data_IF_022431575525
#
_entry.id   IF_022431575525
#
_cell.length_a   1.000
_cell.length_b   1.000
_cell.length_c   1.000
_cell.angle_alpha   90.00
_cell.angle_beta   90.00
_cell.angle_gamma   90.00
#
_symmetry.space_group_name_H-M   'P 1'
#
loop_
_entity.id
_entity.type
_entity.pdbx_description
1 polymer ?
#
# COMPACT_ATOMS: atom_id res chain seq x y z
N UNK A 1 13.40 -10.77 -25.36
CA UNK A 1 13.19 -9.40 -25.88
C UNK A 1 11.74 -9.49 -26.15
N UNK A 2 10.81 -8.79 -25.36
CA UNK A 2 9.34 -9.06 -25.65
C UNK A 2 8.77 -7.60 -25.12
N UNK A 3 8.91 -6.72 -25.99
CA UNK A 3 8.33 -6.13 -27.17
C UNK A 3 8.75 -4.58 -27.11
N UNK A 4 9.39 -4.00 -26.52
CA UNK A 4 10.01 -2.30 -26.64
C UNK A 4 11.10 -2.18 -26.46
N UNK A 5 12.08 -3.30 -26.20
CA UNK A 5 13.21 -2.89 -26.28
C UNK A 5 14.27 -1.60 -25.50
N UNK A 6 13.76 -0.95 -25.23
CA UNK A 6 13.82 0.18 -23.76
C UNK A 6 14.08 -0.40 -22.44
N UNK A 7 13.99 -1.28 -22.14
CA UNK A 7 14.07 -2.24 -20.62
C UNK A 7 15.06 -3.10 -20.87
N UNK A 8 16.41 -2.99 -20.19
CA UNK A 8 17.23 -3.27 -19.84
C UNK A 8 17.31 -4.20 -18.69
N UNK A 9 16.26 -4.90 -18.46
CA UNK A 9 15.90 -5.78 -17.19
C UNK A 9 17.39 -6.72 -16.41
N UNK A 10 18.24 -6.53 -16.96
CA UNK A 10 19.56 -6.93 -16.35
C UNK A 10 19.53 -6.66 -14.93
N UNK A 11 19.48 -5.43 -14.47
CA UNK A 11 19.96 -4.95 -13.16
C UNK A 11 18.67 -3.58 -12.63
N UNK A 12 17.51 -4.23 -11.89
CA UNK A 12 16.55 -3.44 -11.62
C UNK A 12 17.14 -2.76 -10.17
N UNK A 13 18.14 -3.16 -9.70
CA UNK A 13 18.77 -2.41 -8.66
C UNK A 13 20.03 -1.17 -9.01
N UNK A 14 19.81 -0.84 -9.92
CA UNK A 14 20.85 -0.12 -10.48
C UNK A 14 20.20 1.06 -11.71
N UNK A 15 19.18 0.91 -11.75
CA UNK A 15 17.72 1.70 -12.96
C UNK A 15 17.78 3.05 -11.71
N UNK A 16 17.89 3.89 -11.78
CA UNK A 16 17.75 5.16 -11.36
C UNK A 16 15.99 5.26 -11.55
N UNK A 17 15.35 4.65 -12.90
CA UNK A 17 14.09 4.71 -13.44
C UNK A 17 12.95 3.52 -12.77
N UNK A 18 13.52 3.06 -11.54
CA UNK A 18 12.47 2.26 -11.14
C UNK A 18 11.31 3.00 -9.99
N UNK A 19 11.14 4.17 -9.84
CA UNK A 19 10.14 5.05 -9.40
C UNK A 19 9.72 5.85 -10.78
N UNK A 20 10.19 5.75 -11.48
CA UNK A 20 9.15 6.75 -12.95
C UNK A 20 8.81 5.84 -13.69
N UNK A 21 9.05 4.04 -13.84
CA UNK A 21 8.52 3.65 -15.22
C UNK A 21 7.35 3.51 -15.99
N UNK A 22 6.49 3.91 -15.18
CA UNK A 22 5.36 4.38 -15.35
C UNK A 22 5.35 5.73 -16.25
N UNK A 23 5.61 6.62 -16.21
CA UNK A 23 5.91 8.01 -16.74
C UNK A 23 6.78 7.71 -17.67
N UNK A 24 7.97 6.87 -17.60
CA UNK A 24 8.48 6.87 -18.88
C UNK A 24 8.47 5.80 -20.07
N UNK A 25 7.46 4.57 -19.41
CA UNK A 25 6.52 4.09 -20.45
C UNK A 25 5.38 4.82 -21.21
N UNK A 26 4.74 5.60 -20.31
CA UNK A 26 3.90 6.48 -20.93
C UNK A 26 3.98 7.83 -21.99
N UNK A 27 5.50 7.86 -21.66
CA UNK A 27 6.09 9.13 -22.63
C UNK A 27 6.22 8.48 -23.84
N UNK A 28 6.20 6.88 -24.16
CA UNK A 28 6.52 6.57 -25.61
C UNK A 28 5.87 6.33 -26.27
N UNK A 29 4.61 6.23 -25.55
CA UNK A 29 3.23 6.34 -26.58
C UNK A 29 2.65 7.71 -26.77
N UNK A 30 2.39 8.62 -25.40
CA UNK A 30 2.15 9.98 -25.65
C UNK A 30 2.71 11.07 -25.73
N UNK A 31 4.31 11.18 -25.44
CA UNK A 31 5.39 11.97 -25.86
C UNK A 31 5.39 12.48 -24.07
N UNK A 32 5.47 13.88 -24.15
CA UNK A 32 5.47 14.58 -22.87
C UNK A 32 4.22 14.83 -22.42
N UNK A 33 3.33 14.74 -23.13
CA UNK A 33 1.98 14.77 -22.43
C UNK A 33 1.35 13.51 -21.45
N UNK A 34 2.29 12.17 -21.75
CA UNK A 34 2.46 11.37 -20.89
C UNK A 34 2.62 11.10 -19.30
N UNK A 35 3.73 12.03 -19.07
CA UNK A 35 4.32 12.42 -18.19
C UNK A 35 3.37 13.03 -16.97
N UNK A 36 2.45 14.30 -17.78
CA UNK A 36 1.63 15.25 -17.01
C UNK A 36 0.58 14.32 -16.44
N UNK A 37 -0.17 13.19 -17.44
CA UNK A 37 -1.17 12.59 -16.92
C UNK A 37 -1.04 11.73 -15.81
N UNK A 38 0.10 10.83 -15.67
CA UNK A 38 0.61 10.08 -15.24
C UNK A 38 0.61 10.41 -13.35
N UNK A 39 1.44 11.97 -13.73
CA UNK A 39 1.56 12.40 -12.53
C UNK A 39 0.22 12.60 -11.75
N UNK A 40 -1.09 13.53 -12.40
CA UNK A 40 -2.44 13.86 -12.14
C UNK A 40 -3.10 12.20 -11.46
N UNK A 41 -2.63 11.07 -11.80
CA UNK A 41 -3.35 10.19 -11.56
C UNK A 41 -2.35 9.22 -10.25
N UNK A 42 -1.18 9.35 -10.60
CA UNK A 42 -0.41 9.43 -8.92
C UNK A 42 -0.90 10.00 -7.51
N UNK A 43 -0.96 11.37 -8.20
CA UNK A 43 -1.68 12.31 -7.24
C UNK A 43 -2.80 11.48 -6.41
N UNK A 44 -3.73 11.52 -7.36
CA UNK A 44 -5.25 10.68 -6.89
C UNK A 44 -5.06 9.63 -6.33
N UNK A 45 -4.03 8.68 -6.57
CA UNK A 45 -3.91 7.18 -5.96
C UNK A 45 -3.36 7.18 -4.84
N UNK A 46 -2.34 7.78 -4.82
CA UNK A 46 -1.34 8.16 -3.62
C UNK A 46 -2.74 8.71 -2.44
N UNK A 47 -3.01 9.84 -2.26
CA UNK A 47 -4.10 10.45 -1.74
C UNK A 47 -5.23 9.39 -1.46
N UNK A 48 -5.73 8.52 -2.06
CA UNK A 48 -7.39 7.87 -1.71
C UNK A 48 -6.06 6.73 -0.75
N UNK A 49 -5.11 6.06 -1.34
CA UNK A 49 -4.30 5.19 -0.42
C UNK A 49 -4.12 5.78 1.10
N UNK A 50 -3.20 7.08 0.91
CA UNK A 50 -3.43 7.53 2.46
C UNK A 50 -4.36 7.91 3.23
N UNK A 51 -5.27 7.98 2.83
CA UNK A 51 -6.98 8.42 3.44
C UNK A 51 -7.07 6.93 3.96
N UNK A 52 -7.08 5.77 2.74
CA UNK A 52 -7.55 4.50 3.43
C UNK A 52 -6.70 3.77 4.31
N UNK A 53 -5.67 3.96 4.52
CA UNK A 53 -4.78 3.57 5.77
C UNK A 53 -4.38 4.09 6.91
N UNK A 54 -5.17 5.85 6.23
CA UNK A 54 -5.22 6.41 8.02
C UNK A 54 -6.87 6.24 8.75
N UNK A 55 -7.72 5.33 7.89
CA UNK A 55 -8.93 5.19 8.55
C UNK A 55 -8.61 4.01 9.01
N UNK A 56 -7.80 2.92 8.53
CA UNK A 56 -7.55 0.90 8.96
C UNK A 56 -7.06 1.84 10.51
N UNK A 57 -5.87 2.92 10.67
CA UNK A 57 -5.03 2.91 11.91
C UNK A 57 -5.77 3.83 12.85
N UNK A 58 -7.07 4.59 12.17
CA UNK A 58 -7.96 5.17 13.26
C UNK A 58 -8.64 3.80 13.79
N UNK A 59 -9.15 3.33 13.15
CA UNK A 59 -10.18 1.88 14.35
C UNK A 59 -8.84 1.11 14.84
N UNK A 60 -7.75 0.79 14.41
CA UNK A 60 -6.88 0.00 15.51
C UNK A 60 -6.95 1.22 16.76
N UNK A 61 -6.43 2.22 16.97
CA UNK A 61 -6.10 2.87 17.84
C UNK A 61 -7.46 3.28 18.35
N UNK A 62 -8.51 3.71 17.99
CA UNK A 62 -9.64 3.67 18.99
C UNK A 62 -10.11 2.64 19.50
N UNK A 63 -9.83 1.36 18.92
CA UNK A 63 -10.02 -0.13 19.47
C UNK A 63 -8.53 -0.48 21.17
N UNK A 64 -7.75 -0.07 20.82
CA UNK A 64 -6.52 -0.31 21.60
C UNK A 64 -6.72 0.88 22.68
N UNK A 65 -7.47 1.92 22.30
CA UNK A 65 -6.54 3.44 23.46
C UNK A 65 -8.13 4.00 23.32
N UNK A 66 -8.82 3.51 22.98
CA UNK A 66 -9.85 4.85 22.89
C UNK A 66 -10.43 5.94 21.92
N UNK A 67 -11.35 7.01 22.23
CA UNK A 67 -11.59 7.74 21.11
C UNK A 67 -10.90 8.91 21.15
N UNK A 68 -9.98 9.00 22.80
CA UNK A 68 -9.31 9.97 22.39
C UNK A 68 -7.52 10.26 21.83
N UNK A 69 -7.79 9.11 21.74
CA UNK A 69 -5.87 8.55 21.18
C UNK A 69 -6.07 9.03 19.59
N UNK A 70 -7.45 8.86 19.01
CA UNK A 70 -7.42 9.23 17.42
C UNK A 70 -6.96 10.79 17.24
N UNK A 71 -7.82 11.45 17.98
CA UNK A 71 -6.90 13.69 17.76
C UNK A 71 -4.89 13.25 17.75
N UNK A 72 -4.67 12.63 18.41
CA UNK A 72 -2.93 12.20 18.56
C UNK A 72 -2.52 11.40 17.32
N UNK A 73 -3.09 10.41 16.90
CA UNK A 73 -2.95 9.46 15.84
C UNK A 73 -2.87 10.41 14.65
N UNK A 74 -3.70 10.95 14.63
CA UNK A 74 -4.67 11.77 13.01
C UNK A 74 -2.26 13.21 12.80
N UNK A 75 -2.62 13.65 14.30
CA UNK A 75 -1.51 14.55 13.67
C UNK A 75 -0.31 13.71 13.75
N UNK A 76 0.29 12.61 14.34
CA UNK A 76 1.06 11.55 13.98
C UNK A 76 1.31 11.60 12.19
N UNK A 77 0.17 11.04 12.07
CA UNK A 77 -0.02 10.45 11.30
C UNK A 77 -0.23 11.62 9.49
N UNK A 78 -0.12 12.81 10.01
CA UNK A 78 0.01 13.95 9.09
C UNK A 78 1.52 13.79 8.80
N UNK A 79 2.34 14.08 10.00
CA UNK A 79 3.59 14.45 10.36
C UNK A 79 4.19 13.08 9.37
N UNK A 80 3.53 12.00 9.96
CA UNK A 80 4.61 10.43 9.00
C UNK A 80 4.71 10.82 7.58
N UNK A 81 3.66 11.38 6.95
CA UNK A 81 2.88 11.93 5.34
C UNK A 81 3.78 12.87 5.01
N UNK A 82 4.34 13.56 6.25
CA UNK A 82 4.97 14.96 5.59
C UNK A 82 6.71 14.33 5.27
N UNK A 83 7.18 13.95 5.78
CA UNK A 83 8.38 12.79 6.52
C UNK A 83 8.89 11.99 5.54
N UNK A 84 7.39 11.07 5.25
CA UNK A 84 7.75 10.02 3.67
C UNK A 84 7.82 10.51 2.56
N UNK A 85 7.49 12.13 2.51
CA UNK A 85 8.00 13.00 1.28
C UNK A 85 9.39 13.33 1.23
N UNK A 86 9.93 13.44 2.16
CA UNK A 86 11.66 13.96 2.36
C UNK A 86 12.28 12.88 2.71
N UNK A 87 12.04 11.97 3.16
CA UNK A 87 12.62 10.67 3.35
C UNK A 87 13.40 9.91 2.16
N UNK A 88 14.23 9.00 1.55
CA UNK A 88 14.44 8.18 0.54
C UNK A 88 13.94 7.43 0.64
N UNK A 89 13.48 6.74 -0.81
CA UNK A 89 12.29 5.56 -1.16
C UNK A 89 12.75 4.20 -0.80
N UNK A 90 13.95 3.51 -0.70
CA UNK A 90 14.08 2.62 -0.59
C UNK A 90 14.41 2.54 1.34
N UNK A 91 14.62 3.38 1.90
CA UNK A 91 14.19 3.46 3.26
C UNK A 91 12.77 3.10 3.72
N UNK A 92 12.06 4.35 3.37
CA UNK A 92 10.42 4.30 3.09
C UNK A 92 10.04 2.85 2.52
N UNK A 93 10.22 2.25 1.46
CA UNK A 93 9.65 0.83 1.32
C UNK A 93 10.28 -0.04 2.56
N UNK A 94 11.30 -0.42 2.64
CA UNK A 94 11.98 -1.28 3.81
C UNK A 94 11.28 -1.14 5.04
N UNK A 95 10.92 -0.15 5.79
CA UNK A 95 10.43 0.21 6.93
C UNK A 95 8.64 -0.51 6.45
N UNK A 96 8.16 0.04 5.62
CA UNK A 96 7.20 -0.50 5.27
C UNK A 96 6.85 -2.07 5.29
N UNK A 97 7.87 -2.39 4.26
CA UNK A 97 7.72 -4.11 4.35
C UNK A 97 7.63 -5.01 5.91
N UNK A 98 8.63 -4.29 6.91
CA UNK A 98 9.10 -4.83 7.87
C UNK A 98 7.36 -4.55 8.93
N UNK A 99 7.26 -3.82 8.70
CA UNK A 99 6.18 -3.56 9.62
C UNK A 99 4.68 -3.72 8.55
N UNK A 100 4.61 -3.96 7.94
CA UNK A 100 3.73 -5.62 6.82
C UNK A 100 3.84 -6.90 7.13
N UNK A 101 5.24 -7.25 7.15
CA UNK A 101 5.36 -8.18 7.57
C UNK A 101 5.22 -8.72 9.31
N UNK A 102 5.31 -7.60 10.18
CA UNK A 102 4.86 -7.78 11.92
C UNK A 102 3.74 -8.02 11.80
N UNK A 103 2.86 -7.36 11.45
CA UNK A 103 1.49 -7.05 10.75
C UNK A 103 0.63 -8.52 9.88
N UNK A 104 1.33 -9.27 9.51
CA UNK A 104 1.07 -11.03 8.98
C UNK A 104 1.02 -11.85 9.95
N UNK A 105 2.21 -11.53 10.68
CA UNK A 105 2.18 -12.90 11.89
C UNK A 105 1.37 -13.09 12.36
N UNK A 106 0.78 -12.30 13.36
CA UNK A 106 -0.12 -12.44 14.33
C UNK A 106 -2.19 -12.67 13.63
N UNK A 107 -2.26 -11.93 12.04
CA UNK A 107 -3.25 -12.08 11.98
C UNK A 107 -3.22 -13.91 10.63
N UNK A 108 -2.40 -14.45 10.37
CA UNK A 108 -2.16 -15.05 9.94
C UNK A 108 -2.46 -16.71 10.56
N UNK A 109 -1.30 -16.50 12.17
CA UNK A 109 -1.51 -17.27 13.30
C UNK A 109 -3.13 -17.17 13.51
N UNK A 110 -3.74 -16.08 13.63
CA UNK A 110 -5.29 -16.29 14.30
C UNK A 110 -6.22 -16.70 13.25
N UNK A 111 -5.70 -16.55 11.98
CA UNK A 111 -6.58 -17.20 10.37
C UNK A 111 -6.15 -18.79 10.62
N UNK A 112 -5.13 -19.11 10.66
CA UNK A 112 -4.91 -20.65 10.80
C UNK A 112 -5.60 -21.42 12.70
N UNK A 113 -5.68 -20.54 13.32
CA UNK A 113 -6.17 -20.95 14.73
C UNK A 113 -7.91 -20.94 13.99
N UNK A 114 -8.64 -20.18 13.67
CA UNK A 114 -9.77 -20.08 13.09
C UNK A 114 -10.21 -20.65 12.08
N UNK A 115 -9.23 -20.94 11.28
CA UNK A 115 -9.75 -21.37 10.08
C UNK A 115 -10.90 -23.00 10.09
N UNK A 116 -10.58 -23.41 10.95
CA UNK A 116 -11.89 -24.60 11.13
C UNK A 116 -13.37 -23.58 11.32
N UNK A 117 -13.56 -22.88 12.36
CA UNK A 117 -14.46 -22.15 12.47
C UNK A 117 -15.09 -21.62 11.69
N UNK A 118 -14.25 -20.85 10.32
CA UNK A 118 -14.54 -20.70 9.32
C UNK A 118 -15.16 -21.07 8.47
N UNK A 119 -14.51 -22.26 8.08
CA UNK A 119 -14.95 -23.47 7.29
C UNK A 119 -16.43 -23.88 7.26
N UNK A 120 -16.61 -23.99 8.88
CA UNK A 120 -18.17 -23.99 9.44
C UNK A 120 -19.07 -23.29 9.09
N UNK A 121 -18.79 -21.65 9.20
CA UNK A 121 -20.13 -20.65 9.10
C UNK A 121 -19.77 -20.71 7.55
N UNK A 122 -18.98 -20.58 6.83
CA UNK A 122 -19.14 -20.60 5.36
C UNK A 122 -19.82 -21.83 5.02
N UNK A 123 -20.09 -23.04 5.30
CA UNK A 123 -20.95 -24.07 4.96
C UNK A 123 -21.87 -24.01 5.47
N UNK A 124 -22.11 -23.45 6.63
CA UNK A 124 -23.91 -22.94 7.60
C UNK A 124 -24.30 -22.76 6.91
N UNK A 125 -23.54 -20.79 6.28
CA UNK A 125 -24.44 -20.57 5.49
C UNK A 125 -24.91 -20.48 4.23
N UNK A 126 -24.81 -21.36 3.56
CA UNK A 126 -25.13 -22.25 2.40
C UNK A 126 -26.40 -22.81 2.52
N UNK A 127 -26.34 -23.36 4.06
CA UNK A 127 -27.71 -24.07 4.38
C UNK A 127 -29.15 -23.34 4.87
N UNK A 128 -28.72 -21.93 5.60
CA UNK A 128 -29.47 -21.24 5.41
C UNK A 128 -30.25 -20.31 3.89
N UNK A 129 -29.21 -20.69 3.02
CA UNK A 129 -29.91 -20.30 1.67
C UNK A 129 -30.71 -20.99 0.63
N UNK A 130 -31.12 -21.61 0.83
CA UNK A 130 -31.72 -22.93 0.56
C UNK A 130 -33.27 -23.12 1.31
#
# INVERSE_FOLDING_TARGET
MITSGALNVGNMAANPAAENMAQVAFSTVFGSFGNFYVAICLLFFAFSTIIGWYFFGEQNVKYLFGVKAVKVYACIAVVCVALGAVLEAPLVWNLSDLFNALMVFPNLLALLALSGLVAKAARGGDALRK
#
